data_IF_764160684416
#
_entry.id   IF_764160684416
#
_cell.length_a   1.000
_cell.length_b   1.000
_cell.length_c   1.000
_cell.angle_alpha   90.00
_cell.angle_beta   90.00
_cell.angle_gamma   90.00
#
_symmetry.space_group_name_H-M   'P 1'
#
loop_
_entity.id
_entity.type
_entity.pdbx_description
1 polymer ?
#
# COMPACT_ATOMS: atom_id res chain seq x y z
N UNK A 1 -19.26 25.51 -49.87
CA UNK A 1 -19.66 26.73 -48.82
C UNK A 1 -19.95 25.63 -47.52
N UNK A 2 -19.73 25.70 -46.67
CA UNK A 2 -19.78 24.91 -45.19
C UNK A 2 -19.47 23.28 -45.04
N UNK A 3 -18.21 23.38 -44.52
CA UNK A 3 -18.02 23.73 -43.14
C UNK A 3 -19.12 22.82 -42.14
N UNK A 4 -18.11 21.82 -40.81
CA UNK A 4 -18.69 21.72 -39.80
C UNK A 4 -18.41 19.93 -39.51
N UNK A 5 -17.16 19.62 -38.95
CA UNK A 5 -16.65 19.40 -38.02
C UNK A 5 -17.86 18.28 -37.35
N UNK A 6 -16.75 17.34 -36.71
CA UNK A 6 -17.24 16.77 -35.39
C UNK A 6 -16.14 15.95 -34.92
N UNK A 7 -15.57 16.56 -34.35
CA UNK A 7 -14.66 16.25 -33.31
C UNK A 7 -14.57 15.24 -32.78
N UNK A 8 -14.51 13.85 -32.50
CA UNK A 8 -14.83 12.93 -32.24
C UNK A 8 -13.70 13.16 -31.12
N UNK A 9 -13.95 13.64 -29.69
CA UNK A 9 -12.84 13.95 -28.56
C UNK A 9 -12.83 12.37 -28.39
N UNK A 10 -10.51 12.22 -28.68
CA UNK A 10 -10.43 10.84 -28.49
C UNK A 10 -10.49 11.05 -26.75
N UNK A 11 -11.44 9.87 -26.34
CA UNK A 11 -11.76 9.31 -24.53
C UNK A 11 -9.75 8.70 -24.67
N UNK A 12 -9.47 9.79 -23.89
CA UNK A 12 -7.66 9.53 -23.71
C UNK A 12 -7.82 8.03 -23.04
N UNK A 13 -7.18 6.89 -23.48
CA UNK A 13 -6.77 5.81 -23.11
C UNK A 13 -6.40 5.83 -21.52
N UNK A 14 -7.28 4.86 -20.74
CA UNK A 14 -6.43 4.56 -19.61
C UNK A 14 -5.62 3.84 -20.02
N UNK A 15 -3.86 4.51 -19.90
CA UNK A 15 -2.88 4.08 -20.27
C UNK A 15 -2.71 3.25 -18.82
N UNK A 16 -2.90 2.20 -19.12
CA UNK A 16 -2.00 1.11 -17.75
C UNK A 16 -0.65 1.20 -18.29
N UNK A 17 0.20 2.34 -17.23
CA UNK A 17 1.21 2.14 -17.02
C UNK A 17 2.20 0.93 -16.62
N UNK A 18 2.91 0.14 -17.33
CA UNK A 18 3.66 -0.93 -17.16
C UNK A 18 4.74 -0.48 -15.74
N UNK A 19 4.37 -0.97 -14.45
CA UNK A 19 4.88 -0.91 -13.18
C UNK A 19 6.13 -1.54 -13.23
N UNK A 20 7.38 -1.29 -13.59
CA UNK A 20 8.98 -1.68 -13.45
C UNK A 20 9.52 -2.14 -12.47
N UNK A 21 9.14 -0.77 -11.59
CA UNK A 21 9.75 -1.21 -10.18
C UNK A 21 8.97 -1.75 -8.88
N UNK A 22 9.70 -2.84 -8.45
CA UNK A 22 9.34 -3.59 -6.89
C UNK A 22 9.88 -3.10 -6.43
N UNK A 23 9.17 -3.00 -5.23
CA UNK A 23 9.74 -2.50 -3.61
C UNK A 23 9.53 -3.66 -3.01
N UNK A 24 10.52 -4.03 -1.62
CA UNK A 24 10.03 -4.81 -0.97
C UNK A 24 10.60 -3.97 0.02
N UNK A 25 9.82 -3.62 1.24
CA UNK A 25 10.18 -2.59 1.84
C UNK A 25 9.75 -3.27 3.49
N UNK A 26 10.53 -3.34 4.50
CA UNK A 26 9.97 -3.47 5.75
C UNK A 26 10.05 -2.25 6.84
N UNK A 27 8.76 -2.00 7.75
CA UNK A 27 8.70 -0.92 8.25
C UNK A 27 8.67 -1.47 9.97
N UNK A 28 8.81 -0.81 10.74
CA UNK A 28 8.13 -0.65 12.27
C UNK A 28 7.02 0.24 12.37
N UNK A 29 5.81 -0.41 12.86
CA UNK A 29 5.21 0.79 12.85
C UNK A 29 5.68 1.38 14.01
N UNK A 30 4.57 3.07 14.37
CA UNK A 30 5.05 3.78 15.11
C UNK A 30 3.94 3.34 16.49
N UNK A 31 4.69 3.02 17.79
CA UNK A 31 4.22 2.76 18.98
C UNK A 31 2.82 3.45 19.48
N UNK A 32 2.25 4.44 18.53
CA UNK A 32 0.49 4.59 18.97
C UNK A 32 -0.21 4.64 17.48
N UNK A 33 0.55 3.85 16.48
CA UNK A 33 -0.11 3.49 15.63
C UNK A 33 -1.44 2.81 15.53
N UNK A 34 -2.99 3.37 15.44
CA UNK A 34 -4.13 2.73 15.32
C UNK A 34 -4.59 1.69 14.73
N UNK A 35 -3.22 1.13 13.29
CA UNK A 35 -3.71 0.03 12.34
C UNK A 35 -3.69 -1.55 12.96
N UNK A 36 -4.54 -2.04 12.92
CA UNK A 36 -4.75 -3.05 13.15
C UNK A 36 -3.33 -4.31 12.85
N UNK A 37 -2.79 -3.68 11.74
CA UNK A 37 -1.11 -4.53 11.21
C UNK A 37 -0.04 -4.73 12.11
N UNK A 38 -0.91 -3.34 13.16
CA UNK A 38 0.68 -2.65 13.57
C UNK A 38 0.84 -3.73 15.12
N UNK A 39 0.01 -4.59 15.39
CA UNK A 39 -0.02 -5.47 16.45
C UNK A 39 -1.08 -6.74 16.51
N UNK A 40 -1.10 -7.27 15.48
CA UNK A 40 -2.14 -8.51 15.23
C UNK A 40 -1.84 -9.72 15.91
N UNK A 41 -2.92 -10.28 16.65
CA UNK A 41 -2.89 -11.62 17.46
C UNK A 41 -2.46 -12.42 16.92
N UNK A 42 -2.37 -12.69 15.69
CA UNK A 42 -1.60 -13.88 15.13
C UNK A 42 -0.86 -13.60 13.82
N UNK A 43 -0.08 -14.50 13.16
CA UNK A 43 0.70 -13.97 12.50
C UNK A 43 -0.21 -13.77 11.25
N UNK A 44 -0.19 -12.47 10.80
CA UNK A 44 -0.39 -12.35 9.14
C UNK A 44 0.45 -12.61 7.71
N UNK A 45 -0.16 -13.50 7.31
CA UNK A 45 -0.04 -14.05 6.00
C UNK A 45 0.30 -13.33 4.50
N UNK A 46 -1.11 -12.72 4.57
CA UNK A 46 -1.38 -11.66 3.53
C UNK A 46 -2.53 -10.74 3.99
N UNK A 47 -2.60 -9.65 3.01
CA UNK A 47 -3.86 -8.71 3.74
C UNK A 47 -4.58 -7.76 2.44
N UNK A 48 -5.19 -7.86 2.27
CA UNK A 48 -5.98 -7.18 0.91
C UNK A 48 -6.50 -5.71 1.60
N UNK A 49 -6.36 -4.35 1.06
CA UNK A 49 -6.81 -3.29 1.83
C UNK A 49 -7.65 -2.57 1.01
N UNK A 50 -8.82 -1.69 1.81
CA UNK A 50 -9.75 -1.01 0.63
C UNK A 50 -9.89 0.75 1.55
N UNK A 51 -9.01 1.31 1.19
CA UNK A 51 -9.39 2.98 1.68
C UNK A 51 -10.49 3.34 1.08
N UNK A 52 -12.14 3.55 1.91
CA UNK A 52 -12.92 4.48 1.52
C UNK A 52 -13.38 5.64 2.34
N UNK A 53 -13.13 6.65 1.98
CA UNK A 53 -12.11 7.99 2.30
C UNK A 53 -11.82 7.56 3.75
N UNK A 54 -12.42 8.48 4.93
CA UNK A 54 -11.32 7.94 6.10
C UNK A 54 -11.56 6.09 6.74
N UNK A 55 -12.04 5.66 5.94
CA UNK A 55 -12.13 4.25 6.64
C UNK A 55 -10.89 3.17 5.87
N UNK A 56 -10.53 2.42 6.65
CA UNK A 56 -9.82 1.42 5.51
C UNK A 56 -10.32 0.13 6.42
N UNK A 57 -10.60 -0.25 5.30
CA UNK A 57 -11.21 -1.95 5.34
C UNK A 57 -10.05 -2.82 4.91
N UNK A 58 -9.79 -3.79 5.67
CA UNK A 58 -8.81 -4.73 5.66
C UNK A 58 -9.01 -6.04 6.00
N UNK A 59 -9.25 -7.36 4.88
CA UNK A 59 -9.16 -8.77 4.78
C UNK A 59 -8.05 -9.29 5.13
N UNK A 60 -7.78 -9.87 6.28
CA UNK A 60 -6.60 -9.88 6.56
C UNK A 60 -6.50 -11.59 6.95
N UNK A 61 -5.82 -12.18 6.27
CA UNK A 61 -5.38 -13.98 6.18
C UNK A 61 -4.23 -14.15 7.42
N UNK A 62 -4.94 -14.91 8.41
CA UNK A 62 -3.98 -14.84 9.26
C UNK A 62 -3.72 -16.45 9.55
N UNK A 63 -2.21 -17.52 9.70
CA UNK A 63 -2.06 -18.54 9.80
C UNK A 63 -2.30 -18.89 11.26
N UNK A 64 -3.51 -20.07 11.84
CA UNK A 64 -3.43 -20.78 13.00
C UNK A 64 -3.02 -21.90 13.10
N UNK A 65 -1.64 -22.16 12.96
CA UNK A 65 -1.25 -23.50 13.49
C UNK A 65 -0.94 -24.29 11.61
N UNK A 66 -1.64 -24.89 11.57
CA UNK A 66 -1.85 -26.16 10.56
C UNK A 66 -3.33 -25.48 9.15
N UNK A 67 -3.92 -24.24 9.38
CA UNK A 67 -5.00 -23.83 8.89
C UNK A 67 -4.89 -21.85 8.46
N UNK A 68 -5.19 -21.90 7.61
CA UNK A 68 -5.46 -20.53 7.40
C UNK A 68 -6.85 -19.45 7.74
N UNK A 69 -6.98 -18.71 8.31
CA UNK A 69 -8.05 -18.28 8.63
C UNK A 69 -8.24 -16.33 7.91
N UNK A 70 -9.70 -16.22 7.51
CA UNK A 70 -9.78 -14.88 6.91
C UNK A 70 -10.73 -14.04 8.13
N UNK A 71 -9.72 -12.99 8.68
CA UNK A 71 -10.19 -12.09 9.90
C UNK A 71 -10.28 -10.79 8.93
N UNK A 72 -11.89 -9.94 9.62
CA UNK A 72 -12.67 -8.67 9.06
C UNK A 72 -12.00 -7.48 9.81
N UNK A 73 -11.09 -6.64 9.33
CA UNK A 73 -10.84 -5.37 10.47
C UNK A 73 -10.88 -3.88 9.57
N UNK A 74 -11.73 -3.04 10.26
CA UNK A 74 -11.80 -1.99 9.72
C UNK A 74 -11.79 -0.62 11.00
N UNK A 75 -10.79 -0.15 10.52
CA UNK A 75 -10.36 1.17 11.30
C UNK A 75 -10.61 2.67 10.70
N UNK A 76 -10.31 3.86 11.65
CA UNK A 76 -10.46 5.18 10.71
C UNK A 76 -8.97 5.18 10.74
N UNK A 77 -9.08 5.69 9.44
CA UNK A 77 -7.95 6.50 8.78
C UNK A 77 -7.41 7.53 9.45
N UNK A 78 -6.44 7.28 10.07
CA UNK A 78 -5.33 8.67 10.46
C UNK A 78 -4.32 9.05 9.62
N UNK A 79 -3.83 10.65 10.25
CA UNK A 79 -2.39 10.73 9.29
C UNK A 79 -1.26 9.83 9.34
N UNK A 80 -1.21 8.95 10.14
CA UNK A 80 -0.59 8.16 10.78
C UNK A 80 -1.03 6.36 9.71
N UNK A 81 -1.60 6.13 8.98
CA UNK A 81 -2.21 5.40 8.43
C UNK A 81 -1.48 5.54 7.07
N UNK A 82 -0.42 3.83 7.23
CA UNK A 82 0.59 3.60 5.67
C UNK A 82 -0.25 3.12 4.41
N UNK A 83 -1.10 2.48 4.54
CA UNK A 83 -2.03 2.81 3.22
C UNK A 83 -2.65 4.10 2.48
N UNK A 84 -2.94 5.11 3.79
CA UNK A 84 -3.15 6.30 3.01
C UNK A 84 -1.75 6.66 2.31
N UNK A 85 -0.51 6.77 3.01
CA UNK A 85 0.72 7.63 3.04
C UNK A 85 1.12 6.88 1.31
N UNK A 86 1.02 5.51 1.38
CA UNK A 86 1.08 4.55 -0.25
C UNK A 86 0.15 5.17 -1.07
N UNK A 87 -0.79 5.85 -0.93
CA UNK A 87 -2.04 6.41 -2.22
C UNK A 87 -1.74 7.43 -2.17
N UNK A 88 -0.98 8.15 -1.31
CA UNK A 88 -0.37 9.48 -1.69
C UNK A 88 0.57 9.94 -3.26
N UNK A 89 1.12 8.27 -3.04
CA UNK A 89 1.82 8.29 -4.49
C UNK A 89 1.37 7.25 -5.29
N UNK A 90 0.14 7.32 -5.38
CA UNK A 90 -0.63 6.64 -6.53
C UNK A 90 0.12 5.12 -6.58
N UNK A 91 0.29 4.54 -5.44
CA UNK A 91 0.49 2.84 -5.50
C UNK A 91 0.02 1.98 -4.09
N UNK A 92 -0.46 0.53 -4.40
CA UNK A 92 -1.28 -0.60 -3.81
C UNK A 92 -0.41 -0.72 -2.95
N UNK A 93 -0.42 -0.40 -1.74
CA UNK A 93 0.89 -2.02 -0.83
C UNK A 93 0.32 -2.95 -0.61
N UNK A 94 0.95 -3.87 -1.12
CA UNK A 94 0.77 -5.20 -0.71
C UNK A 94 1.62 -5.85 0.64
N UNK A 95 0.80 -6.02 1.39
CA UNK A 95 1.07 -6.40 2.66
C UNK A 95 1.59 -8.20 3.08
N UNK A 96 2.45 -8.12 2.82
CA UNK A 96 2.75 -9.86 2.53
C UNK A 96 3.51 -10.97 4.47
N UNK A 97 3.69 -9.49 5.11
CA UNK A 97 3.45 -10.27 6.41
C UNK A 97 3.67 -8.73 7.71
N UNK A 98 2.45 -8.90 8.53
CA UNK A 98 2.83 -8.44 9.82
C UNK A 98 2.99 -9.29 11.22
N UNK A 99 3.68 -8.95 12.27
CA UNK A 99 4.03 -9.93 13.54
C UNK A 99 4.13 -8.98 14.43
N UNK A 100 3.56 -7.39 14.48
CA UNK A 100 3.79 -6.77 15.72
C UNK A 100 4.97 -5.88 16.09
N UNK A 101 6.44 -6.20 15.41
CA UNK A 101 7.18 -5.51 15.09
C UNK A 101 7.46 -4.77 14.24
N UNK A 102 7.45 -5.65 12.82
CA UNK A 102 7.25 -5.26 11.77
C UNK A 102 6.00 -5.65 10.63
N UNK A 103 5.97 -4.67 9.55
CA UNK A 103 4.85 -5.37 8.41
C UNK A 103 6.15 -4.75 7.24
N UNK A 104 5.81 -6.03 6.56
CA UNK A 104 6.68 -6.39 4.76
C UNK A 104 5.43 -6.19 4.34
N UNK A 105 6.54 -5.01 3.61
CA UNK A 105 4.87 -4.36 2.43
C UNK A 105 6.48 -4.68 0.96
N UNK A 106 5.12 -5.08 0.16
CA UNK A 106 5.62 -4.98 -1.09
C UNK A 106 4.78 -4.43 -1.93
N UNK A 107 5.51 -3.52 -3.29
CA UNK A 107 4.60 -2.14 -4.06
C UNK A 107 5.34 -2.08 -4.91
N UNK A 108 4.93 -1.47 -6.15
CA UNK A 108 5.33 -1.33 -7.39
C UNK A 108 5.31 0.51 -7.42
N UNK A 109 6.34 0.86 -8.10
CA UNK A 109 6.24 2.18 -8.34
C UNK A 109 6.33 2.42 -10.38
N UNK A 110 6.11 3.13 -10.88
CA UNK A 110 6.82 3.74 -12.16
C UNK A 110 7.41 4.51 -12.41
N UNK A 111 8.50 5.20 -10.99
CA UNK A 111 9.59 5.88 -11.41
C UNK A 111 10.19 5.71 -10.54
N UNK A 112 11.61 5.89 -10.40
CA UNK A 112 12.43 5.93 -9.62
C UNK A 112 12.78 6.96 -8.52
N UNK A 113 12.29 7.81 -8.94
CA UNK A 113 12.58 9.64 -8.28
C UNK A 113 11.52 9.29 -7.15
N UNK A 114 10.33 8.55 -7.60
CA UNK A 114 8.62 8.76 -6.37
C UNK A 114 9.36 7.69 -5.21
N UNK A 115 10.76 6.97 -5.26
CA UNK A 115 11.15 5.99 -4.15
C UNK A 115 12.10 6.59 -2.86
N UNK A 116 12.15 7.94 -3.56
CA UNK A 116 12.77 8.15 -2.26
C UNK A 116 11.54 9.23 -1.62
N UNK A 117 11.01 10.32 -2.19
CA UNK A 117 10.06 10.74 -1.20
C UNK A 117 8.97 9.74 -0.80
N UNK A 118 8.72 8.59 -1.12
CA UNK A 118 7.94 7.51 -0.65
C UNK A 118 8.59 6.94 0.74
N UNK A 119 9.76 6.66 0.50
CA UNK A 119 10.59 6.20 2.02
C UNK A 119 10.71 7.50 2.77
N UNK A 120 11.00 8.67 2.18
CA UNK A 120 11.38 9.78 3.45
C UNK A 120 9.91 9.83 4.11
N UNK A 121 8.47 10.13 3.07
CA UNK A 121 7.07 10.20 4.09
C UNK A 121 6.85 8.96 5.07
N UNK A 122 7.32 7.61 4.12
CA UNK A 122 7.09 6.53 5.01
C UNK A 122 7.69 6.81 6.79
N UNK A 123 9.26 7.11 6.76
CA UNK A 123 10.06 7.30 7.56
C UNK A 123 9.28 8.43 8.91
N UNK A 124 8.39 9.65 8.18
CA UNK A 124 8.12 10.70 9.26
C UNK A 124 6.95 10.36 10.18
N UNK A 125 6.15 8.70 9.33
CA UNK A 125 5.04 7.81 10.43
C UNK A 125 5.69 6.78 10.91
N UNK A 126 6.57 6.16 10.81
CA UNK A 126 7.04 5.23 10.92
C UNK A 126 8.17 5.26 12.45
N UNK A 127 8.20 4.16 13.27
CA UNK A 127 9.48 3.80 13.69
C UNK A 127 10.98 3.71 13.40
N UNK A 128 10.81 3.44 12.12
CA UNK A 128 11.62 2.90 10.80
C UNK A 128 11.24 2.62 9.67
N UNK A 129 11.69 2.92 8.64
CA UNK A 129 11.40 1.65 6.96
C UNK A 129 12.96 1.77 7.16
N UNK A 130 12.90 0.29 6.13
CA UNK A 130 14.03 -0.35 5.52
C UNK A 130 13.37 -1.06 4.16
N UNK A 131 14.24 -0.19 2.85
CA UNK A 131 14.13 -0.57 1.98
C UNK A 131 15.28 -1.85 1.64
N UNK A 132 14.66 -3.39 1.33
CA UNK A 132 14.76 -4.54 1.50
C UNK A 132 15.14 -5.10 0.32
N UNK A 133 14.49 -4.68 -0.98
CA UNK A 133 14.34 -5.10 -2.02
C UNK A 133 14.27 -3.97 -2.69
N UNK A 134 15.15 -4.01 -4.32
CA UNK A 134 14.71 -3.00 -5.39
C UNK A 134 15.02 -3.68 -6.37
N UNK A 135 14.08 -4.05 -6.99
CA UNK A 135 13.58 -4.90 -8.62
C UNK A 135 13.24 -4.05 -9.77
N UNK A 136 13.77 -3.94 -10.60
CA UNK A 136 13.86 -3.12 -11.93
C UNK A 136 13.93 -4.16 -13.18
N UNK A 137 12.25 -5.09 -14.12
CA UNK A 137 12.13 -5.44 -14.82
C UNK A 137 12.63 -4.65 -16.20
#
# INVERSE_FOLDING_TARGET
MADSTSGVAEAKADTLREQHLQLLLEIEPAKRCSCPLAGPDSAVEDVHTQLDGDVCHAEVTVGDGDASKVVHATTSVGDDCLCRAFAEFECVPRIRRADGECIVVETYLSDRAVITDLVERLDELTERVCLRRLTSD
#
